data_IF_541383305851
#
_entry.id   IF_541383305851
#
_cell.length_a   1.000
_cell.length_b   1.000
_cell.length_c   1.000
_cell.angle_alpha   90.00
_cell.angle_beta   90.00
_cell.angle_gamma   90.00
#
_symmetry.space_group_name_H-M   'P 1'
#
loop_
_entity.id
_entity.type
_entity.pdbx_description
1 polymer ?
#
# COMPACT_ATOMS: atom_id res chain seq x y z
N UNK A 1 29.89 45.48 28.63
CA UNK A 1 29.22 45.04 29.19
C UNK A 1 27.76 44.99 28.66
N UNK A 2 27.16 46.14 28.90
CA UNK A 2 25.35 45.72 28.44
C UNK A 2 25.55 45.33 26.72
N UNK A 3 26.26 45.51 26.14
CA UNK A 3 26.24 45.02 24.67
C UNK A 3 26.21 43.77 24.33
N UNK A 4 27.23 43.40 24.90
CA UNK A 4 27.63 41.90 25.14
C UNK A 4 27.10 40.68 25.60
N UNK A 5 25.86 41.36 26.95
CA UNK A 5 24.95 40.75 27.22
C UNK A 5 23.71 40.39 26.01
N UNK A 6 23.40 41.32 25.69
CA UNK A 6 22.17 41.72 24.69
C UNK A 6 22.55 40.67 23.47
N UNK A 7 23.68 40.57 23.03
CA UNK A 7 24.67 39.62 21.97
C UNK A 7 24.15 37.97 22.48
N UNK A 8 24.67 37.71 23.78
CA UNK A 8 24.38 36.70 23.98
C UNK A 8 23.35 36.25 23.51
N UNK A 9 22.03 37.30 24.92
CA UNK A 9 20.66 36.51 24.80
C UNK A 9 20.15 36.11 23.54
N UNK A 10 20.77 37.26 22.73
CA UNK A 10 20.10 37.10 21.10
C UNK A 10 20.28 35.31 20.39
N UNK A 11 21.51 35.27 20.37
CA UNK A 11 22.35 33.97 20.41
C UNK A 11 21.46 32.57 21.17
N UNK A 12 20.87 32.91 22.34
CA UNK A 12 20.04 31.85 23.06
C UNK A 12 19.08 31.57 22.40
N UNK A 13 18.42 32.57 21.68
CA UNK A 13 16.99 32.14 21.31
C UNK A 13 16.70 31.63 19.99
N UNK A 14 17.92 31.60 19.27
CA UNK A 14 18.28 31.16 17.79
C UNK A 14 18.44 29.18 18.27
N UNK A 15 18.62 29.10 19.66
CA UNK A 15 19.12 27.82 19.78
C UNK A 15 17.44 27.26 20.01
N UNK A 16 16.69 27.53 20.33
CA UNK A 16 15.36 27.20 20.73
C UNK A 16 14.16 26.65 19.55
N UNK A 17 14.55 27.71 18.45
CA UNK A 17 14.35 27.13 16.85
C UNK A 17 13.88 25.99 16.53
N UNK A 18 13.07 24.88 17.01
CA UNK A 18 12.96 23.79 16.91
C UNK A 18 11.53 24.17 15.58
N UNK A 19 12.64 23.57 14.39
CA UNK A 19 11.61 23.62 12.82
C UNK A 19 10.22 22.72 13.34
N UNK A 20 9.03 23.59 12.84
CA UNK A 20 7.61 22.61 13.23
C UNK A 20 8.17 21.81 12.10
N UNK A 21 7.97 20.48 12.57
CA UNK A 21 7.72 19.49 11.52
C UNK A 21 6.48 20.08 10.91
N UNK A 22 6.95 19.90 9.45
CA UNK A 22 6.27 20.06 8.16
C UNK A 22 5.09 18.68 7.99
N UNK A 23 3.77 18.82 7.87
CA UNK A 23 2.61 18.17 8.49
C UNK A 23 3.04 16.29 7.61
N UNK A 24 2.84 15.48 8.33
CA UNK A 24 3.09 14.03 7.69
C UNK A 24 3.22 14.35 6.01
N UNK A 25 2.93 13.66 5.48
CA UNK A 25 2.89 13.45 3.93
C UNK A 25 1.86 12.67 3.90
N UNK A 26 0.77 13.66 3.07
CA UNK A 26 -0.80 12.98 2.98
C UNK A 26 -0.37 11.06 2.80
N UNK A 27 -1.95 10.73 3.63
CA UNK A 27 -1.98 9.56 2.68
C UNK A 27 -1.69 8.23 3.50
N UNK A 28 -0.27 8.05 3.94
CA UNK A 28 0.12 6.67 4.63
C UNK A 28 -0.01 6.62 6.21
N UNK A 29 -1.03 5.99 6.76
CA UNK A 29 -1.18 5.91 8.13
C UNK A 29 -0.03 5.05 8.37
N UNK A 30 0.82 5.31 9.57
CA UNK A 30 1.79 4.57 9.63
C UNK A 30 1.78 3.27 10.16
N UNK A 31 2.25 2.59 9.46
CA UNK A 31 2.40 1.31 9.65
C UNK A 31 1.91 1.04 11.51
N UNK A 32 0.97 0.57 11.86
CA UNK A 32 0.51 0.13 13.22
C UNK A 32 1.54 -0.96 13.75
N UNK A 33 2.93 -0.16 14.21
CA UNK A 33 3.83 -0.66 15.06
C UNK A 33 3.24 -1.32 15.97
N UNK A 34 3.53 -2.98 16.18
CA UNK A 34 3.13 -3.96 17.10
C UNK A 34 3.61 -5.09 16.69
N UNK A 35 3.83 -5.94 17.45
CA UNK A 35 4.23 -7.47 17.49
C UNK A 35 2.72 -8.46 17.76
N UNK A 36 2.38 -9.00 16.48
CA UNK A 36 1.47 -9.85 16.84
C UNK A 36 1.87 -11.22 16.49
N UNK A 37 1.79 -12.28 17.67
CA UNK A 37 1.97 -13.64 17.64
C UNK A 37 0.54 -14.32 17.28
N UNK A 38 0.49 -15.09 16.00
CA UNK A 38 -0.50 -16.09 15.33
C UNK A 38 -0.16 -17.80 15.70
N UNK A 39 -0.83 -18.13 16.69
CA UNK A 39 -0.38 -19.38 17.68
C UNK A 39 -1.36 -20.74 17.09
N UNK A 40 -1.14 -21.99 17.20
CA UNK A 40 -1.43 -22.90 17.08
C UNK A 40 -2.53 -22.75 15.93
N UNK A 41 -1.74 -22.48 14.68
CA UNK A 41 -2.73 -22.63 13.16
C UNK A 41 -1.22 -23.52 12.65
N UNK A 42 -2.72 -24.13 11.47
CA UNK A 42 -1.35 -24.86 10.19
C UNK A 42 -0.67 -23.44 9.28
N UNK A 43 0.64 -23.63 8.79
CA UNK A 43 0.67 -22.12 8.45
C UNK A 43 1.47 -22.89 7.02
N UNK A 44 0.70 -22.84 6.04
CA UNK A 44 1.18 -23.09 4.51
C UNK A 44 2.26 -22.17 3.55
N UNK A 45 3.04 -22.58 3.97
CA UNK A 45 4.19 -21.93 3.25
C UNK A 45 4.90 -21.78 1.67
N UNK A 46 3.84 -22.98 1.10
CA UNK A 46 4.29 -22.95 -0.19
C UNK A 46 2.80 -24.31 -1.07
N UNK A 47 3.11 -24.75 -1.83
CA UNK A 47 2.64 -25.57 -2.44
C UNK A 47 2.46 -26.98 -2.09
N UNK A 48 3.55 -27.54 -1.35
CA UNK A 48 4.50 -28.47 -1.20
C UNK A 48 4.96 -28.24 0.67
N UNK A 49 4.35 -27.51 1.02
CA UNK A 49 5.25 -27.38 2.89
C UNK A 49 3.98 -26.72 3.76
N UNK A 50 3.66 -27.50 4.27
CA UNK A 50 2.71 -26.79 5.52
C UNK A 50 3.11 -27.04 6.90
N UNK A 51 3.25 -26.45 7.88
CA UNK A 51 3.91 -26.39 9.36
C UNK A 51 2.48 -27.02 10.29
N UNK A 52 2.21 -27.31 10.90
CA UNK A 52 1.22 -27.74 11.57
C UNK A 52 1.21 -27.44 13.34
N UNK A 53 0.14 -26.68 13.77
CA UNK A 53 0.53 -26.48 15.19
C UNK A 53 1.73 -25.34 15.79
N UNK A 54 1.64 -24.71 14.39
CA UNK A 54 2.78 -23.48 14.30
C UNK A 54 2.59 -22.18 15.18
N UNK A 55 3.56 -21.29 15.21
CA UNK A 55 3.26 -19.97 15.33
C UNK A 55 4.20 -18.83 14.34
N UNK A 56 3.25 -18.26 13.80
CA UNK A 56 4.11 -16.74 12.99
C UNK A 56 3.59 -15.71 13.72
N UNK A 57 5.20 -15.06 13.93
CA UNK A 57 5.71 -13.79 14.61
C UNK A 57 5.92 -12.74 13.72
N UNK A 58 4.80 -11.84 14.05
CA UNK A 58 5.08 -10.62 12.97
C UNK A 58 5.65 -9.32 13.79
N UNK A 59 6.54 -8.54 13.11
CA UNK A 59 6.62 -7.30 14.29
C UNK A 59 6.94 -5.95 12.80
N UNK A 60 6.30 -5.16 13.25
CA UNK A 60 5.96 -3.78 12.30
C UNK A 60 5.76 -4.34 11.16
N UNK A 61 4.89 -4.97 11.03
CA UNK A 61 4.70 -5.42 9.09
C UNK A 61 5.70 -6.68 8.93
N UNK A 62 6.64 -7.27 9.08
CA UNK A 62 7.28 -7.98 8.86
C UNK A 62 7.53 -9.74 9.58
N UNK A 63 7.63 -10.85 8.81
CA UNK A 63 7.66 -12.01 9.51
C UNK A 63 9.02 -11.82 10.02
N UNK A 64 9.16 -12.19 11.15
CA UNK A 64 10.55 -12.46 11.90
C UNK A 64 10.91 -13.81 12.27
N UNK A 65 9.63 -14.63 12.71
CA UNK A 65 9.47 -16.05 12.69
C UNK A 65 8.72 -17.23 12.67
N UNK A 66 8.87 -18.67 11.73
CA UNK A 66 7.51 -19.42 11.51
C UNK A 66 8.04 -20.68 11.98
N UNK A 67 7.62 -21.11 12.90
CA UNK A 67 7.31 -22.42 13.76
C UNK A 67 6.89 -23.42 14.54
N UNK A 68 7.07 -24.43 15.12
CA UNK A 68 6.35 -25.19 15.93
C UNK A 68 7.11 -24.33 17.60
N UNK A 69 8.24 -23.84 17.51
CA UNK A 69 9.09 -23.56 18.74
C UNK A 69 9.58 -22.23 18.83
N UNK A 70 8.50 -21.08 18.29
CA UNK A 70 9.07 -19.57 18.18
C UNK A 70 8.78 -18.95 19.72
N UNK A 71 9.67 -18.42 19.83
CA UNK A 71 10.03 -17.49 21.53
C UNK A 71 9.30 -16.52 20.93
N UNK A 72 8.02 -16.63 21.84
CA UNK A 72 6.66 -14.92 21.76
C UNK A 72 7.50 -13.67 22.72
N UNK A 73 7.28 -12.62 22.61
CA UNK A 73 8.03 -11.49 23.40
C UNK A 73 7.29 -11.19 24.03
N UNK A 74 6.94 -10.84 24.93
CA UNK A 74 6.27 -10.39 26.51
C UNK A 74 5.42 -9.38 25.75
N UNK A 75 5.67 -8.18 24.61
CA UNK A 75 4.88 -7.45 24.27
C UNK A 75 4.29 -7.55 23.05
N UNK A 76 4.10 -9.03 22.31
CA UNK A 76 3.21 -9.41 21.78
C UNK A 76 1.86 -9.84 21.62
N UNK A 77 0.58 -9.57 20.95
CA UNK A 77 -0.53 -9.56 20.67
C UNK A 77 -0.81 -11.11 20.56
N UNK A 78 -1.27 -11.66 21.39
CA UNK A 78 -1.65 -13.28 21.17
C UNK A 78 -2.97 -13.77 20.06
N UNK A 79 -2.89 -14.18 19.39
CA UNK A 79 -3.84 -14.26 18.30
C UNK A 79 -4.27 -16.14 18.56
N UNK A 80 -4.99 -16.53 19.02
CA UNK A 80 -5.22 -18.44 18.71
C UNK A 80 -6.26 -18.30 17.16
N UNK A 81 -4.95 -19.01 16.86
CA UNK A 81 -6.06 -19.47 15.49
C UNK A 81 -5.54 -21.10 15.20
N UNK A 82 -6.13 -21.65 16.83
CA UNK A 82 -6.32 -23.30 16.13
C UNK A 82 -7.35 -23.48 15.61
N UNK A 83 -7.34 -24.47 14.62
CA UNK A 83 -7.89 -24.84 13.56
C UNK A 83 -8.41 -24.22 12.17
N UNK A 84 -7.47 -23.23 11.88
CA UNK A 84 -7.33 -22.22 10.83
C UNK A 84 -5.95 -22.24 10.18
N UNK A 85 -5.92 -22.08 9.32
CA UNK A 85 -4.75 -22.22 7.96
C UNK A 85 -4.53 -20.49 7.64
N UNK A 86 -3.00 -20.38 7.54
CA UNK A 86 -2.33 -19.25 7.45
C UNK A 86 -2.07 -19.75 5.69
N UNK A 87 -2.38 -18.51 4.87
CA UNK A 87 -1.22 -18.50 3.78
C UNK A 87 -0.52 -17.52 3.44
N UNK A 88 0.26 -17.26 2.43
CA UNK A 88 0.63 -16.17 1.68
C UNK A 88 -0.71 -15.60 0.95
N UNK A 89 -0.73 -14.10 0.82
CA UNK A 89 -1.53 -13.33 0.61
C UNK A 89 -1.32 -13.80 -1.48
N UNK A 90 -2.28 -13.60 -2.22
CA UNK A 90 -2.10 -13.72 -3.86
C UNK A 90 -1.57 -11.89 -4.22
N UNK A 91 -1.09 -11.97 -5.04
CA UNK A 91 -0.58 -10.28 -5.57
C UNK A 91 -1.02 -10.69 -6.75
N UNK A 92 -1.91 -9.62 -7.23
CA UNK A 92 -2.55 -9.17 -8.69
C UNK A 92 -1.80 -8.30 -9.43
N UNK A 93 -1.00 -8.87 -10.56
CA UNK A 93 0.35 -7.85 -11.42
C UNK A 93 -0.88 -6.75 -12.49
N UNK A 94 -2.36 -7.04 -12.54
CA UNK A 94 -3.26 -6.32 -13.42
C UNK A 94 -4.38 -5.98 -12.60
N UNK A 95 -4.25 -4.90 -11.93
CA UNK A 95 -5.27 -4.54 -11.26
C UNK A 95 -5.99 -3.11 -11.38
N UNK A 96 -6.83 -2.53 -11.48
CA UNK A 96 -7.33 -1.08 -11.70
C UNK A 96 -7.99 -0.60 -10.13
N UNK A 97 -7.53 -1.46 -9.03
CA UNK A 97 -7.48 -0.60 -7.53
C UNK A 97 -7.50 0.47 -8.08
N UNK A 98 -7.95 1.63 -7.45
CA UNK A 98 -8.15 2.69 -7.40
C UNK A 98 -7.57 3.54 -8.69
N UNK A 99 -8.01 3.17 -9.68
CA UNK A 99 -7.71 4.09 -10.52
C UNK A 99 -9.27 4.35 -11.09
N UNK A 100 -9.57 5.72 -11.83
CA UNK A 100 -10.52 6.18 -12.04
C UNK A 100 -11.48 4.96 -13.31
N UNK A 101 -12.17 4.82 -13.53
CA UNK A 101 -13.10 3.99 -14.51
C UNK A 101 -12.84 4.96 -15.90
N UNK A 102 -12.13 4.64 -16.88
CA UNK A 102 -12.13 5.21 -18.16
C UNK A 102 -13.52 5.61 -18.64
N UNK A 103 -13.87 6.25 -18.59
CA UNK A 103 -15.56 6.91 -19.06
C UNK A 103 -15.33 6.72 -20.63
N UNK A 104 -15.95 5.14 -21.17
CA UNK A 104 -15.81 4.96 -22.55
C UNK A 104 -17.33 5.52 -23.17
N UNK A 105 -16.64 6.24 -23.92
CA UNK A 105 -18.05 6.60 -24.73
C UNK A 105 -18.55 5.83 -25.54
N UNK A 106 -19.83 5.39 -25.50
CA UNK A 106 -21.24 4.78 -25.89
C UNK A 106 -20.53 4.60 -27.26
N UNK A 107 -19.82 4.48 -27.87
CA UNK A 107 -20.00 4.26 -29.67
C UNK A 107 -21.14 2.78 -29.43
N UNK A 108 -21.84 2.54 -30.02
CA UNK A 108 -22.10 1.19 -30.77
C UNK A 108 -21.80 0.99 -31.22
N UNK A 109 -21.81 -0.62 -31.73
CA UNK A 109 -21.25 -0.86 -32.99
C UNK A 109 -21.27 -0.61 -34.15
N UNK A 110 -19.89 0.41 -34.12
CA UNK A 110 -20.07 1.06 -35.66
C UNK A 110 -18.66 0.73 -36.43
N UNK A 111 -19.19 0.07 -37.47
CA UNK A 111 -18.58 -0.51 -38.27
C UNK A 111 -17.27 0.11 -38.99
N UNK A 112 -18.04 1.42 -38.87
CA UNK A 112 -16.83 2.86 -39.45
C UNK A 112 -16.57 3.08 -38.54
N UNK A 113 -16.06 2.98 -37.20
CA UNK A 113 -15.08 3.86 -36.42
C UNK A 113 -13.49 3.35 -36.87
N UNK A 114 -13.11 4.58 -36.72
CA UNK A 114 -11.49 4.75 -37.20
C UNK A 114 -10.67 3.54 -36.24
N UNK A 115 -9.82 2.98 -36.73
CA UNK A 115 -8.70 2.15 -35.86
C UNK A 115 -8.57 2.38 -34.91
N UNK A 116 -8.42 1.61 -33.88
CA UNK A 116 -8.06 2.36 -32.65
C UNK A 116 -6.53 2.75 -32.21
N UNK A 117 -6.31 2.90 -32.88
CA UNK A 117 -4.55 3.96 -33.71
C UNK A 117 -5.26 5.19 -34.01
N UNK A 118 -6.32 5.71 -34.24
CA UNK A 118 -6.55 7.02 -34.76
C UNK A 118 -7.58 7.56 -33.25
N UNK A 119 -7.27 9.15 -33.74
CA UNK A 119 -7.43 9.79 -32.15
C UNK A 119 -8.54 11.25 -33.00
N UNK A 120 -9.69 11.68 -32.71
CA UNK A 120 -10.26 12.57 -32.94
C UNK A 120 -9.50 13.98 -32.42
N UNK A 121 -8.74 13.56 -31.10
CA UNK A 121 -8.15 14.45 -30.53
C UNK A 121 -6.87 15.33 -31.07
N UNK A 122 -6.73 16.56 -31.59
CA UNK A 122 -6.07 17.51 -31.80
C UNK A 122 -4.72 17.25 -31.02
N UNK A 123 -3.35 17.51 -31.75
CA UNK A 123 -2.35 17.60 -30.78
C UNK A 123 -1.54 16.16 -30.37
N UNK A 124 -0.38 16.23 -29.34
CA UNK A 124 0.78 15.62 -29.18
C UNK A 124 0.33 13.87 -28.56
N UNK A 125 -1.23 14.23 -28.37
CA UNK A 125 -1.84 13.17 -28.26
C UNK A 125 -2.57 11.99 -29.10
N UNK A 126 -2.93 12.59 -30.31
CA UNK A 126 -3.50 12.09 -31.23
C UNK A 126 -3.63 10.75 -32.05
N UNK A 127 -2.41 9.80 -31.46
CA UNK A 127 -2.18 8.90 -32.54
C UNK A 127 -2.91 7.41 -31.99
N UNK A 128 -2.51 7.32 -30.27
CA UNK A 128 -3.48 6.13 -29.94
C UNK A 128 -3.65 6.55 -28.89
N UNK A 129 -5.26 6.13 -28.33
CA UNK A 129 -5.81 6.39 -27.01
C UNK A 129 -5.75 5.80 -25.78
N UNK A 130 -5.25 4.65 -26.04
CA UNK A 130 -5.00 3.23 -25.67
C UNK A 130 -3.13 3.94 -24.63
N UNK A 131 -2.43 4.75 -25.43
CA UNK A 131 -1.31 5.15 -24.40
C UNK A 131 -1.28 6.58 -24.19
N UNK A 132 -1.43 6.48 -23.33
CA UNK A 132 -1.37 7.82 -21.95
C UNK A 132 -0.10 8.15 -21.43
N UNK A 133 0.81 8.40 -22.04
CA UNK A 133 1.85 9.35 -21.62
C UNK A 133 2.16 10.36 -20.64
N UNK A 134 1.09 11.14 -20.64
CA UNK A 134 0.55 12.29 -20.43
C UNK A 134 0.22 11.81 -18.79
N UNK A 135 -0.63 10.57 -18.23
CA UNK A 135 -1.07 10.20 -17.15
C UNK A 135 -0.12 9.63 -16.41
N UNK A 136 -0.36 10.27 -15.30
CA UNK A 136 0.73 9.94 -13.79
C UNK A 136 -0.22 9.66 -13.16
N UNK A 137 0.03 7.45 -13.44
CA UNK A 137 -0.74 6.76 -12.21
C UNK A 137 -0.93 7.27 -10.95
N UNK A 138 0.40 7.64 -10.41
CA UNK A 138 0.10 8.31 -8.79
C UNK A 138 -0.62 9.12 -8.47
N UNK A 139 -0.44 10.20 -9.37
CA UNK A 139 -1.21 11.35 -9.14
C UNK A 139 -3.03 11.23 -8.80
N UNK A 140 -3.21 10.34 -9.56
CA UNK A 140 -5.11 9.84 -10.14
C UNK A 140 -5.20 8.83 -9.07
N UNK A 141 -4.66 8.28 -8.82
CA UNK A 141 -4.63 7.31 -7.63
C UNK A 141 -5.81 7.56 -6.32
N UNK A 142 -6.73 6.86 -6.60
CA UNK A 142 -7.27 7.30 -4.91
C UNK A 142 -7.81 5.45 -4.02
N UNK A 143 -7.38 5.71 -2.90
CA UNK A 143 -7.90 5.00 -2.00
C UNK A 143 -9.19 3.95 -1.91
N UNK A 144 -9.83 3.24 -2.38
CA UNK A 144 -11.09 2.78 -2.06
C UNK A 144 -10.97 1.64 -1.01
N UNK A 145 -11.92 2.15 0.23
CA UNK A 145 -11.68 0.79 1.50
C UNK A 145 -12.63 -0.30 1.28
N UNK A 146 -13.78 0.08 0.35
CA UNK A 146 -15.04 -0.79 0.01
C UNK A 146 -14.18 -1.81 -0.80
N UNK A 147 -13.52 -1.29 -2.08
CA UNK A 147 -12.50 -2.36 -2.89
C UNK A 147 -11.63 -3.13 -2.15
N UNK A 148 -10.87 -2.06 -1.60
CA UNK A 148 -9.32 -3.22 -0.50
C UNK A 148 -10.34 -4.15 0.03
N UNK A 149 -11.35 -3.72 0.86
CA UNK A 149 -11.53 -4.82 2.06
C UNK A 149 -12.08 -6.06 1.23
N UNK A 150 -13.34 -5.79 -0.32
CA UNK A 150 -13.43 -6.88 -0.81
C UNK A 150 -12.35 -7.71 -1.69
N UNK A 151 -11.04 -7.26 -2.20
CA UNK A 151 -9.77 -7.85 -2.27
C UNK A 151 -8.98 -8.92 -1.11
N UNK A 152 -9.17 -8.03 -0.17
CA UNK A 152 -8.11 -8.60 1.40
C UNK A 152 -9.38 -10.09 1.79
N UNK A 153 -10.99 -9.67 1.08
CA UNK A 153 -11.32 -10.91 1.58
C UNK A 153 -11.13 -12.04 0.95
N UNK A 154 -10.97 -11.58 -0.63
CA UNK A 154 -10.58 -12.56 -2.26
C UNK A 154 -9.23 -12.90 -1.39
N UNK A 155 -8.95 -12.62 -0.29
CA UNK A 155 -7.03 -12.91 -0.19
C UNK A 155 -6.02 -12.46 -1.03
N UNK A 156 -6.22 -11.28 -1.30
CA UNK A 156 -5.26 -10.50 -2.29
C UNK A 156 -4.92 -9.35 -0.88
N UNK A 157 -3.05 -9.73 -1.03
CA UNK A 157 -2.57 -8.19 -0.05
C UNK A 157 -1.58 -7.24 -1.00
N UNK A 158 -1.66 -7.71 -2.10
CA UNK A 158 -0.86 -6.51 -2.55
C UNK A 158 -1.39 -6.50 -4.39
N UNK A 159 -1.33 -5.61 -4.77
CA UNK A 159 -1.76 -5.04 -5.97
C UNK A 159 -1.01 -4.32 -6.70
N UNK A 160 -0.60 -4.56 -8.16
CA UNK A 160 0.53 -3.67 -9.45
C UNK A 160 -0.67 -3.23 -9.82
N UNK A 161 -1.38 -1.43 -9.20
CA UNK A 161 -2.62 -0.96 -10.18
C UNK A 161 -1.91 -0.23 -11.26
N UNK A 162 -2.96 -0.22 -12.25
CA UNK A 162 -2.11 0.81 -13.49
C UNK A 162 -4.07 1.12 -14.58
N UNK A 163 -3.88 2.19 -15.15
CA UNK A 163 -5.42 2.53 -15.86
C UNK A 163 -5.10 1.53 -16.93
N UNK A 164 -6.47 1.37 -17.25
CA UNK A 164 -6.84 0.57 -18.03
C UNK A 164 -7.33 1.57 -19.19
#
# INVERSE_FOLDING_TARGET
>A
MRRSVLFAWLLLLTITARTQETFPVNGVAEPKAGCYAFTNATIVKDAATSISNATLLIRDGKIIAVGTAVSIPADALLVDCKGKFIYPSFIDLYADYGMPVPQRTQGGFNFNAPAQLSSNQKGAYGWNQAIRTDVQGAQIFAADNVKAKAMRESGFGTVLTHQR
#
